data_IF_034319097466
#
_entry.id   IF_034319097466
#
_cell.length_a   1.000
_cell.length_b   1.000
_cell.length_c   1.000
_cell.angle_alpha   90.00
_cell.angle_beta   90.00
_cell.angle_gamma   90.00
#
_symmetry.space_group_name_H-M   'P 1'
#
loop_
_entity.id
_entity.type
_entity.pdbx_description
1 polymer ?
#
# COMPACT_ATOMS: atom_id res chain seq x y z
N UNK A 1 -21.84 3.05 -20.04
CA UNK A 1 -21.96 1.77 -18.98
C UNK A 1 -20.03 1.78 -18.85
N UNK A 2 -19.27 1.77 -17.82
CA UNK A 2 -17.89 2.23 -18.08
C UNK A 2 -16.62 1.33 -17.76
N UNK A 3 -15.97 1.37 -19.54
CA UNK A 3 -15.18 0.22 -19.70
C UNK A 3 -13.55 1.15 -18.82
N UNK A 4 -13.61 1.39 -17.71
CA UNK A 4 -12.15 1.45 -16.76
C UNK A 4 -11.76 0.38 -17.28
N UNK A 5 -10.17 0.42 -17.82
CA UNK A 5 -9.34 -0.58 -18.17
C UNK A 5 -8.77 -1.71 -17.22
N UNK A 6 -9.22 -2.77 -17.04
CA UNK A 6 -9.44 -3.88 -16.49
C UNK A 6 -7.98 -3.90 -15.97
N UNK A 7 -7.38 -3.75 -15.18
CA UNK A 7 -5.40 -3.91 -15.09
C UNK A 7 -5.36 -5.34 -15.29
N UNK A 8 -4.41 -5.58 -16.36
CA UNK A 8 -3.81 -6.82 -16.72
C UNK A 8 -3.11 -7.50 -15.65
N UNK A 9 -2.93 -7.04 -14.66
CA UNK A 9 -2.51 -7.84 -13.81
C UNK A 9 -3.44 -8.46 -13.16
N UNK A 10 -4.43 -9.04 -13.06
CA UNK A 10 -5.15 -10.67 -12.54
C UNK A 10 -4.89 -11.65 -12.69
N UNK A 11 -4.67 -12.09 -14.18
CA UNK A 11 -4.03 -12.90 -14.98
C UNK A 11 -4.05 -13.85 -14.78
N UNK A 12 -3.31 -14.05 -13.73
CA UNK A 12 -2.61 -14.82 -12.75
C UNK A 12 -2.87 -14.91 -11.31
N UNK A 13 -3.44 -16.19 -10.57
CA UNK A 13 -3.62 -16.48 -9.13
C UNK A 13 -3.05 -15.91 -8.47
N UNK A 14 -1.64 -15.56 -8.46
CA UNK A 14 -0.89 -14.79 -7.65
C UNK A 14 -1.03 -13.59 -7.93
N UNK A 15 -1.66 -13.05 -8.84
CA UNK A 15 -1.65 -11.33 -8.67
C UNK A 15 -3.29 -10.99 -8.37
N UNK A 16 -4.48 -11.92 -8.56
CA UNK A 16 -5.32 -11.72 -7.91
C UNK A 16 -5.13 -11.96 -6.45
N UNK A 17 -4.48 -12.77 -6.03
CA UNK A 17 -4.49 -12.74 -4.78
C UNK A 17 -3.91 -11.24 -3.90
N UNK A 18 -2.87 -11.16 -4.32
CA UNK A 18 -2.15 -9.99 -4.04
C UNK A 18 -2.98 -8.28 -4.06
N UNK A 19 -3.82 -8.34 -5.47
CA UNK A 19 -4.72 -7.05 -5.54
C UNK A 19 -6.13 -7.84 -4.17
N UNK A 20 -5.98 -8.89 -3.85
CA UNK A 20 -7.50 -8.94 -2.48
C UNK A 20 -6.40 -8.57 -1.06
N UNK A 21 -5.20 -8.63 -1.50
CA UNK A 21 -4.34 -8.30 0.42
C UNK A 21 -4.01 -7.05 -0.10
N UNK A 22 -4.37 -6.51 -1.20
CA UNK A 22 -4.50 -5.07 -1.00
C UNK A 22 -5.41 -4.51 -0.84
N UNK A 23 -6.62 -4.59 -1.12
CA UNK A 23 -8.02 -4.68 -0.98
C UNK A 23 -8.28 -4.45 0.41
N UNK A 24 -7.71 -5.24 1.25
CA UNK A 24 -7.71 -6.15 2.33
C UNK A 24 -7.37 -4.88 3.53
N UNK A 25 -6.31 -4.81 3.18
CA UNK A 25 -5.50 -4.05 3.64
C UNK A 25 -5.82 -2.29 3.58
N UNK A 26 -6.36 -1.88 2.20
CA UNK A 26 -6.69 -0.70 1.59
C UNK A 26 -7.96 -0.18 2.54
N UNK A 27 -9.11 -1.23 2.63
CA UNK A 27 -10.08 -1.46 4.01
C UNK A 27 -10.10 -0.87 5.27
N UNK A 28 -8.50 -2.00 5.74
CA UNK A 28 -8.41 -1.45 7.11
C UNK A 28 -7.92 0.00 7.37
N UNK A 29 -7.22 0.45 6.01
CA UNK A 29 -6.77 2.13 6.04
C UNK A 29 -7.86 2.95 6.08
N UNK A 30 -8.61 2.92 5.13
CA UNK A 30 -9.79 3.54 4.88
C UNK A 30 -11.04 3.70 5.84
N UNK A 31 -11.50 2.45 6.35
CA UNK A 31 -12.16 2.42 7.48
C UNK A 31 -13.39 1.83 6.71
N UNK A 32 -13.33 0.97 5.14
CA UNK A 32 -14.84 0.98 4.57
C UNK A 32 -14.53 -0.38 4.37
N UNK A 33 -15.29 -1.74 5.17
CA UNK A 33 -15.30 -3.12 5.11
C UNK A 33 -15.55 -3.22 3.85
N UNK A 34 -16.69 -2.53 3.39
CA UNK A 34 -17.25 -3.41 1.95
C UNK A 34 -16.75 -2.62 0.90
N UNK A 35 -15.80 -1.73 0.94
CA UNK A 35 -15.48 -0.82 -0.57
C UNK A 35 -15.08 -2.24 -1.40
N UNK A 36 -15.42 -2.40 -2.70
CA UNK A 36 -14.70 -3.11 -3.95
C UNK A 36 -13.61 -2.82 -4.73
N UNK A 37 -12.73 -3.26 -5.18
CA UNK A 37 -11.36 -2.37 -5.85
C UNK A 37 -12.05 -1.49 -7.15
N UNK A 38 -13.25 -1.75 -7.62
CA UNK A 38 -13.41 -0.71 -8.36
C UNK A 38 -13.73 0.49 -8.17
N UNK A 39 -14.85 0.30 -7.01
CA UNK A 39 -14.77 1.60 -6.57
C UNK A 39 -13.78 2.34 -5.52
N UNK A 40 -12.67 1.05 -5.19
CA UNK A 40 -11.54 1.88 -4.41
C UNK A 40 -10.73 2.78 -5.63
N UNK A 41 -10.36 2.20 -7.10
CA UNK A 41 -9.50 2.29 -8.27
C UNK A 41 -10.38 4.15 -8.55
N UNK A 42 -11.93 3.98 -8.99
CA UNK A 42 -12.46 5.18 -9.20
C UNK A 42 -12.24 6.02 -8.44
N UNK A 43 -12.18 6.18 -7.19
CA UNK A 43 -12.11 7.16 -6.02
C UNK A 43 -10.92 7.76 -5.97
N UNK A 44 -9.40 6.72 -5.90
CA UNK A 44 -8.51 7.40 -5.46
C UNK A 44 -7.65 7.64 -7.24
N UNK A 45 -8.27 7.29 -8.31
CA UNK A 45 -7.76 7.88 -9.83
C UNK A 45 -8.21 9.77 -9.68
N UNK A 46 -8.85 9.81 -9.28
CA UNK A 46 -9.25 11.50 -9.46
C UNK A 46 -8.17 12.19 -8.54
N UNK A 47 -7.72 11.70 -7.63
CA UNK A 47 -6.84 12.60 -7.00
C UNK A 47 -4.96 11.79 -6.62
N UNK A 48 -4.16 12.41 -7.25
CA UNK A 48 -2.95 11.24 -7.45
C UNK A 48 -2.42 11.84 -6.10
N UNK A 49 -2.47 12.77 -5.45
CA UNK A 49 -1.70 12.92 -4.29
C UNK A 49 -2.71 11.76 -2.85
N UNK A 50 -4.09 11.57 -3.58
CA UNK A 50 -4.16 10.89 -2.16
C UNK A 50 -4.22 9.09 -2.64
N UNK A 51 -3.97 8.79 -4.12
CA UNK A 51 -3.91 7.75 -4.19
C UNK A 51 -2.18 7.65 -3.41
N UNK A 52 -1.30 8.12 -3.50
CA UNK A 52 -0.11 8.16 -3.19
C UNK A 52 0.04 7.87 -1.16
N UNK A 53 -0.75 8.49 -0.86
CA UNK A 53 -0.95 8.72 0.76
C UNK A 53 -1.50 7.53 0.82
N UNK A 54 -2.57 7.07 0.13
CA UNK A 54 -3.07 5.30 0.52
C UNK A 54 -2.22 4.46 0.10
N UNK A 55 -1.28 4.56 -0.70
CA UNK A 55 -0.11 3.61 -0.78
C UNK A 55 1.01 3.44 0.45
N UNK A 56 0.87 4.86 0.55
CA UNK A 56 2.23 4.90 1.73
C UNK A 56 1.52 4.26 3.32
N UNK A 57 0.14 4.34 3.70
CA UNK A 57 -0.54 4.31 4.77
C UNK A 57 -0.57 2.67 4.32
N UNK A 58 -1.28 1.99 3.21
CA UNK A 58 -1.15 0.35 3.43
C UNK A 58 0.02 -0.09 3.02
N UNK A 59 1.37 0.16 2.84
CA UNK A 59 2.59 -0.01 3.09
C UNK A 59 2.85 -0.13 4.88
N UNK A 60 2.76 0.57 5.25
CA UNK A 60 2.51 0.81 6.63
C UNK A 60 1.85 -0.20 7.23
N UNK A 61 0.97 -0.29 7.19
CA UNK A 61 0.10 -1.00 7.95
C UNK A 61 0.16 -2.81 7.44
N UNK A 62 0.54 -3.17 6.17
CA UNK A 62 1.16 -4.91 5.46
C UNK A 62 2.09 -5.00 6.24
N UNK A 63 3.38 -3.53 6.56
CA UNK A 63 4.71 -4.10 7.56
C UNK A 63 4.48 -4.08 9.15
N UNK A 64 3.13 -3.55 9.88
CA UNK A 64 2.98 -3.90 10.92
C UNK A 64 1.93 -4.82 11.02
N UNK A 65 1.14 -5.03 9.93
CA UNK A 65 0.30 -6.49 10.34
C UNK A 65 1.72 -8.41 9.71
N UNK A 66 3.12 -8.04 10.00
CA UNK A 66 3.74 -8.68 9.88
C UNK A 66 4.29 -9.16 8.59
N UNK A 67 4.01 -8.89 7.49
CA UNK A 67 4.43 -9.18 5.63
C UNK A 67 5.41 -8.31 5.93
N UNK A 68 6.41 -9.03 4.90
CA UNK A 68 7.74 -9.18 4.45
C UNK A 68 7.74 -7.70 3.68
N UNK A 69 8.83 -6.85 3.44
CA UNK A 69 8.95 -5.84 2.52
C UNK A 69 8.68 -6.56 1.50
N UNK A 70 9.32 -7.63 0.96
CA UNK A 70 8.74 -8.14 -0.82
C UNK A 70 7.47 -8.43 -1.20
N UNK A 71 6.86 -8.93 0.23
CA UNK A 71 5.62 -9.44 -0.50
C UNK A 71 4.71 -8.32 0.03
N UNK A 72 4.92 -7.12 0.42
CA UNK A 72 4.14 -5.66 0.66
C UNK A 72 4.61 -5.41 -0.59
N UNK A 73 5.80 -5.08 -1.18
CA UNK A 73 5.67 -4.25 -2.67
C UNK A 73 5.00 -5.25 -3.87
N UNK A 74 4.69 -6.57 -3.90
CA UNK A 74 4.26 -7.48 -4.76
C UNK A 74 2.60 -6.62 -4.42
N UNK A 75 2.16 -6.66 -3.15
CA UNK A 75 0.74 -5.95 -3.23
C UNK A 75 0.55 -4.74 -3.51
N UNK A 76 1.47 -3.85 -3.12
CA UNK A 76 1.71 -2.54 -3.76
C UNK A 76 1.64 -2.38 -4.72
N UNK A 77 1.99 -3.14 -5.93
CA UNK A 77 1.64 -3.38 -7.80
C UNK A 77 0.51 -3.46 -7.85
N UNK A 78 -0.65 -3.76 -7.32
CA UNK A 78 -2.08 -3.84 -7.29
C UNK A 78 -2.46 -2.29 -7.03
N UNK A 79 -1.92 -1.65 -6.47
CA UNK A 79 -2.48 -0.01 -5.73
C UNK A 79 -3.37 0.54 -7.13
N UNK A 80 -4.25 1.14 -6.63
CA UNK A 80 -4.69 1.71 -7.94
C UNK A 80 -4.14 3.17 -8.41
N UNK A 81 -3.17 3.59 -8.74
CA UNK A 81 -2.09 4.79 -8.48
C UNK A 81 -1.42 3.95 -9.39
N UNK A 82 -0.62 2.56 -9.36
CA UNK A 82 0.40 1.77 -10.20
C UNK A 82 0.16 1.22 -10.80
N UNK A 83 -1.32 0.95 -11.04
CA UNK A 83 -2.34 -0.07 -12.31
C UNK A 83 -2.61 1.38 -12.87
N UNK A 84 -3.41 2.24 -12.50
CA UNK A 84 -3.03 3.79 -13.37
C UNK A 84 -2.17 4.22 -14.52
N UNK A 85 -0.95 4.16 -13.53
CA UNK A 85 0.36 4.84 -14.49
C UNK A 85 0.63 3.58 -14.95
N UNK A 86 0.58 2.53 -14.80
CA UNK A 86 1.27 1.88 -16.23
C UNK A 86 0.22 1.20 -17.18
N UNK A 87 -1.16 1.08 -16.96
CA UNK A 87 -2.08 0.78 -18.13
C UNK A 87 -3.01 2.15 -18.47
N UNK A 88 -2.96 3.19 -17.96
CA UNK A 88 -3.47 4.51 -18.51
C UNK A 88 -2.85 5.41 -19.12
N UNK A 89 -1.57 5.59 -18.23
CA UNK A 89 -0.76 6.46 -18.32
C UNK A 89 0.75 5.85 -18.88
N UNK A 90 0.40 4.89 -19.31
CA UNK A 90 1.73 3.99 -20.08
C UNK A 90 3.22 4.06 -19.53
N UNK A 91 3.27 4.53 -17.93
CA UNK A 91 4.35 4.69 -17.68
C UNK A 91 4.70 3.21 -17.34
N UNK A 92 6.27 3.29 -17.76
CA UNK A 92 6.79 1.82 -17.98
C UNK A 92 6.97 1.38 -15.99
N UNK A 93 6.83 0.38 -16.46
CA UNK A 93 6.38 -0.72 -14.94
C UNK A 93 7.70 -0.95 -14.19
N UNK A 94 8.82 -0.81 -15.27
CA UNK A 94 9.85 -0.26 -14.10
C UNK A 94 10.04 0.85 -12.89
N UNK A 95 9.47 1.68 -13.40
CA UNK A 95 9.70 3.07 -13.01
C UNK A 95 8.39 2.60 -11.86
N UNK A 96 7.26 1.93 -11.90
CA UNK A 96 6.58 2.07 -11.57
C UNK A 96 6.99 0.92 -9.96
N UNK A 97 7.59 -0.07 -10.74
CA UNK A 97 8.40 -0.96 -9.48
C UNK A 97 9.51 -0.25 -8.96
N UNK A 98 10.39 0.94 -9.10
CA UNK A 98 11.13 1.53 -8.25
C UNK A 98 10.10 2.33 -7.34
N UNK A 99 9.17 3.10 -7.90
CA UNK A 99 8.11 3.41 -7.26
C UNK A 99 7.90 3.35 -5.98
N UNK A 100 6.98 1.77 -5.89
CA UNK A 100 6.67 0.51 -4.72
C UNK A 100 7.77 0.42 -3.98
N UNK A 101 8.84 0.27 -4.58
CA UNK A 101 9.96 -0.24 -3.83
C UNK A 101 10.67 0.95 -2.43
N UNK A 102 10.63 2.05 -3.43
CA UNK A 102 11.41 3.36 -2.23
C UNK A 102 9.65 3.49 -1.43
N UNK A 103 8.68 3.52 -1.52
CA UNK A 103 7.40 3.65 -0.77
C UNK A 103 7.23 2.68 0.60
N UNK A 104 7.50 1.41 0.06
CA UNK A 104 7.79 0.22 1.21
C UNK A 104 9.28 0.25 1.67
N UNK A 105 10.12 0.73 1.37
CA UNK A 105 11.48 1.30 2.10
C UNK A 105 11.30 2.54 3.27
N UNK A 106 10.54 3.42 2.61
CA UNK A 106 10.07 5.11 3.49
C UNK A 106 8.87 4.05 4.63
N UNK A 107 8.43 3.24 4.84
CA UNK A 107 7.20 2.54 5.42
C UNK A 107 8.09 2.36 6.44
N UNK A 108 9.16 1.38 6.01
CA UNK A 108 9.95 0.33 6.61
C UNK A 108 10.81 1.25 7.47
N UNK A 109 11.66 2.14 7.08
CA UNK A 109 12.02 3.33 8.41
C UNK A 109 11.25 3.99 9.21
N UNK A 110 10.14 4.25 8.86
CA UNK A 110 8.91 4.82 9.60
C UNK A 110 8.67 3.74 11.36
N UNK A 111 8.13 2.82 10.50
CA UNK A 111 7.98 1.02 11.65
C UNK A 111 9.44 1.70 12.62
N UNK A 112 10.37 1.00 11.98
CA UNK A 112 11.78 0.87 12.63
C UNK A 112 12.00 2.56 13.93
N UNK A 113 11.74 3.50 12.77
CA UNK A 113 11.46 4.56 13.98
C UNK A 113 10.64 4.88 15.19
N UNK A 114 9.49 4.38 15.11
CA UNK A 114 8.67 3.88 15.76
C UNK A 114 8.94 2.89 17.15
N UNK A 115 9.52 1.87 16.60
CA UNK A 115 9.89 1.01 17.56
C UNK A 115 10.88 1.67 18.19
N UNK A 116 11.82 2.16 18.12
CA UNK A 116 12.97 3.08 18.65
C UNK A 116 12.52 3.91 19.58
N UNK A 117 11.72 4.24 19.13
CA UNK A 117 11.25 5.57 20.27
C UNK A 117 10.38 4.49 21.68
N UNK A 118 9.80 3.73 21.23
CA UNK A 118 8.68 2.94 22.15
C UNK A 118 9.59 2.43 23.42
N UNK A 119 10.92 1.57 22.77
CA UNK A 119 11.66 1.54 23.42
C UNK A 119 12.60 2.16 24.30
N UNK A 120 12.86 3.12 24.11
CA UNK A 120 13.67 4.22 25.16
C UNK A 120 12.49 4.90 26.05
N UNK A 121 11.15 5.00 26.19
CA UNK A 121 10.20 5.43 26.77
C UNK A 121 9.65 4.06 27.57
N UNK A 122 10.65 3.11 28.02
CA UNK A 122 9.98 2.04 29.18
C UNK A 122 9.81 2.68 30.56
N UNK A 123 9.26 1.96 31.26
CA UNK A 123 8.67 2.23 32.80
C UNK A 123 9.89 2.46 33.62
N UNK A 124 11.33 1.94 33.31
CA UNK A 124 12.02 1.65 34.51
C UNK A 124 12.35 3.00 34.32
N UNK A 125 12.06 4.27 34.07
CA UNK A 125 12.90 5.29 34.00
C UNK A 125 12.18 6.20 34.70
N UNK A 126 11.10 6.05 35.24
CA UNK A 126 9.97 6.99 36.21
C UNK A 126 10.00 5.81 37.88
N UNK A 127 10.93 5.56 38.37
CA UNK A 127 11.45 5.24 39.72
C UNK A 127 12.17 5.41 40.45
N UNK A 128 12.77 6.79 39.85
CA UNK A 128 13.82 8.03 40.22
C UNK A 128 13.56 9.20 40.54
N UNK A 129 12.76 9.57 41.48
CA UNK A 129 12.33 10.86 41.72
C UNK A 129 11.64 10.91 43.41
#
# INVERSE_FOLDING_TARGET
MSDLPKPPDTRTEAAKAARESYLDLARRVIGEPTIDYTQLYQRFIQNEWSAVKLDDEVSLTALQSGKSPKDTCLTLLQSPYVQHQVYVKEVLRATMTRYVKATVREALKQLKGRRQIRIQKSPESELER
#
